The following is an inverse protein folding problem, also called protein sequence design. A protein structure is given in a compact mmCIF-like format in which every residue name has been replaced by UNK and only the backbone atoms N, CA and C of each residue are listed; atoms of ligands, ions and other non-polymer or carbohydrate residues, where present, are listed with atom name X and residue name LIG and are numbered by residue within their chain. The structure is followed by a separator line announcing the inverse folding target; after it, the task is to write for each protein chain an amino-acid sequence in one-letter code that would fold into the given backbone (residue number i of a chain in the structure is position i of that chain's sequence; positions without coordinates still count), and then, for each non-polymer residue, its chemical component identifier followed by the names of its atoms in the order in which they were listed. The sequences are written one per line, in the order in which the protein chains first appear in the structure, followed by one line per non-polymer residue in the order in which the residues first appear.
data_IF_812815569219
#
_entry.id   IF_812815569219
#
_cell.length_a   1.000
_cell.length_b   1.000
_cell.length_c   1.000
_cell.angle_alpha   90.00
_cell.angle_beta   90.00
_cell.angle_gamma   90.00
#
_symmetry.space_group_name_H-M   'P 1'
#
loop_
_entity.id
_entity.type
_entity.pdbx_description
1 polymer ?
#
# COMPACT_ATOMS: atom_id res chain seq x y z
N UNK A 1 -37.46 8.13 10.03
CA UNK A 1 -36.21 9.15 9.78
C UNK A 1 -35.71 8.40 8.44
N UNK A 2 -35.38 9.77 7.43
CA UNK A 2 -34.78 9.78 6.80
C UNK A 2 -33.06 9.68 7.14
N UNK A 3 -32.68 8.47 6.68
CA UNK A 3 -31.19 8.08 6.26
C UNK A 3 -30.44 9.17 6.52
N UNK A 4 -29.25 9.64 7.50
CA UNK A 4 -28.19 10.74 7.19
C UNK A 4 -27.31 10.00 6.17
N UNK A 5 -27.10 11.39 5.13
CA UNK A 5 -26.33 10.93 4.39
C UNK A 5 -24.59 11.25 4.34
N UNK A 6 -23.73 10.38 3.78
CA UNK A 6 -22.50 10.11 3.96
C UNK A 6 -21.46 10.25 2.56
N UNK A 7 -21.00 10.93 2.46
CA UNK A 7 -20.47 11.31 0.84
C UNK A 7 -19.07 10.94 0.84
N UNK A 8 -18.56 9.79 -0.15
CA UNK A 8 -17.51 9.29 0.22
C UNK A 8 -16.72 9.98 -1.11
N UNK A 9 -15.51 10.65 -1.58
CA UNK A 9 -15.17 11.03 -2.31
C UNK A 9 -13.36 10.91 -2.70
N UNK A 10 -13.58 10.24 -4.21
CA UNK A 10 -12.08 9.10 -4.19
C UNK A 10 -12.24 9.66 -5.84
N UNK A 11 -10.87 9.74 -6.50
CA UNK A 11 -10.66 9.71 -8.01
C UNK A 11 -10.91 8.54 -8.90
N UNK A 12 -10.27 7.86 -7.83
CA UNK A 12 -10.61 5.98 -8.13
C UNK A 12 -11.64 5.77 -8.22
N UNK A 13 -12.39 5.19 -8.87
CA UNK A 13 -13.76 4.23 -9.42
C UNK A 13 -13.52 3.17 -10.33
N UNK A 14 -14.23 2.10 -9.77
CA UNK A 14 -14.44 0.83 -11.52
C UNK A 14 -15.20 1.37 -12.34
N UNK A 15 -15.51 2.83 -12.46
CA UNK A 15 -15.87 3.15 -13.88
C UNK A 15 -14.57 4.14 -14.35
N UNK A 16 -13.56 4.54 -13.89
CA UNK A 16 -12.52 5.50 -14.43
C UNK A 16 -11.39 4.87 -15.39
N UNK A 17 -11.60 4.61 -16.27
CA UNK A 17 -10.60 4.29 -17.21
C UNK A 17 -8.96 4.53 -17.21
N UNK A 18 -8.82 5.49 -16.40
CA UNK A 18 -7.32 5.53 -16.58
C UNK A 18 -6.56 5.34 -15.00
N UNK A 19 -7.34 4.74 -14.44
CA UNK A 19 -7.03 4.35 -12.98
C UNK A 19 -7.66 3.40 -12.08
N UNK A 20 -7.51 2.01 -12.33
CA UNK A 20 -7.82 0.90 -11.54
C UNK A 20 -6.85 0.89 -10.36
N UNK A 21 -6.53 1.21 -9.55
CA UNK A 21 -5.94 0.68 -8.57
C UNK A 21 -6.55 0.34 -6.75
N UNK A 22 -5.83 -0.07 -6.17
CA UNK A 22 -6.47 -0.85 -4.48
C UNK A 22 -7.15 0.18 -3.96
N UNK A 23 -7.15 1.37 -4.17
CA UNK A 23 -7.75 2.51 -4.00
C UNK A 23 -9.30 2.61 -4.19
N UNK A 24 -9.69 2.59 -5.43
CA UNK A 24 -10.99 1.99 -5.73
C UNK A 24 -11.83 0.97 -4.76
N UNK A 25 -10.97 -0.04 -4.27
CA UNK A 25 -11.41 -1.49 -4.13
C UNK A 25 -11.82 -1.05 -2.55
N UNK A 26 -10.70 0.08 -1.75
CA UNK A 26 -11.04 0.11 -0.34
C UNK A 26 -12.35 1.26 -0.51
N UNK A 27 -13.07 1.98 -1.46
CA UNK A 27 -13.89 2.97 -1.11
C UNK A 27 -14.95 2.20 -1.70
N UNK A 28 -14.91 1.06 -2.29
CA UNK A 28 -16.28 0.23 -2.66
C UNK A 28 -16.69 -0.48 -1.52
N UNK A 29 -15.36 -1.16 -0.65
CA UNK A 29 -15.69 -2.31 0.63
C UNK A 29 -16.51 -0.89 1.56
N UNK A 30 -15.87 0.32 1.76
CA UNK A 30 -16.54 0.97 2.70
C UNK A 30 -17.72 1.77 2.24
N UNK A 31 -17.94 1.86 1.06
CA UNK A 31 -19.21 2.41 0.66
C UNK A 31 -20.30 1.20 1.02
N UNK A 32 -19.78 0.03 0.79
CA UNK A 32 -20.85 -1.05 1.02
C UNK A 32 -21.11 -1.23 2.06
N UNK A 33 -20.13 -1.18 3.49
CA UNK A 33 -20.37 -1.13 4.47
C UNK A 33 -21.29 -0.12 5.05
N UNK A 34 -21.13 1.22 4.73
CA UNK A 34 -21.82 1.97 5.34
C UNK A 34 -23.24 2.39 5.09
N UNK A 35 -23.42 1.59 3.99
CA UNK A 35 -24.50 1.80 3.06
C UNK A 35 -26.43 1.17 3.76
N UNK A 36 -25.62 0.21 4.82
CA UNK A 36 -27.14 -0.59 5.61
C UNK A 36 -27.44 0.45 6.74
N UNK A 37 -26.51 1.99 7.26
CA UNK A 37 -27.22 2.59 8.27
C UNK A 37 -27.35 4.20 7.43
N UNK A 38 -26.77 4.06 6.49
CA UNK A 38 -26.41 5.25 5.78
C UNK A 38 -26.81 5.67 4.40
N UNK A 39 -27.24 6.99 3.65
CA UNK A 39 -27.38 6.96 3.09
C UNK A 39 -26.13 7.45 2.14
N UNK A 40 -25.24 6.16 1.23
CA UNK A 40 -23.91 7.03 0.81
C UNK A 40 -23.90 7.31 -0.28
N UNK A 41 -23.43 8.09 -1.06
CA UNK A 41 -22.50 8.34 -2.36
C UNK A 41 -21.36 8.83 -2.30
N UNK A 42 -20.93 8.33 -3.46
CA UNK A 42 -19.34 8.50 -3.81
C UNK A 42 -19.37 8.82 -4.78
N UNK A 43 -18.35 10.47 -4.55
CA UNK A 43 -18.39 11.12 -5.77
C UNK A 43 -17.08 11.08 -6.60
N UNK A 44 -16.83 10.56 -7.56
CA UNK A 44 -15.49 10.58 -8.27
C UNK A 44 -15.70 10.95 -9.91
N UNK A 45 -13.96 10.97 -10.09
CA UNK A 45 -13.75 11.33 -11.76
C UNK A 45 -14.53 10.59 -12.34
N UNK A 46 -14.82 11.23 -13.80
CA UNK A 46 -15.75 10.63 -15.08
C UNK A 46 -15.40 11.59 -16.24
N UNK A 47 -15.90 10.95 -17.29
CA UNK A 47 -16.12 11.96 -18.80
C UNK A 47 -17.27 12.91 -18.81
N UNK A 48 -18.00 12.27 -18.19
CA UNK A 48 -19.48 13.59 -18.46
C UNK A 48 -20.18 13.58 -17.12
N UNK A 49 -20.68 14.70 -16.46
CA UNK A 49 -21.45 14.50 -15.28
C UNK A 49 -22.61 13.80 -15.35
N UNK A 50 -23.08 12.99 -14.16
CA UNK A 50 -23.90 12.31 -14.13
C UNK A 50 -23.78 11.37 -12.66
N UNK A 51 -25.07 10.72 -12.40
CA UNK A 51 -25.03 9.46 -11.48
C UNK A 51 -25.56 8.09 -11.99
N UNK A 52 -24.93 7.53 -11.19
CA UNK A 52 -25.07 5.69 -12.07
C UNK A 52 -25.15 5.26 -10.69
N UNK A 53 -25.79 3.89 -10.34
CA UNK A 53 -25.42 2.76 -9.13
C UNK A 53 -24.71 2.09 -10.02
N UNK A 54 -24.07 1.49 -9.27
CA UNK A 54 -23.05 0.04 -9.03
C UNK A 54 -22.70 -0.68 -8.36
N UNK A 55 -23.02 -2.05 -8.23
CA UNK A 55 -23.06 -2.71 -6.62
C UNK A 55 -24.09 -1.99 -5.43
N UNK A 56 -25.10 -1.35 -5.53
CA UNK A 56 -25.50 -1.27 -4.92
C UNK A 56 -25.66 0.58 -4.26
N UNK A 57 -24.36 0.86 -4.52
CA UNK A 57 -23.69 2.25 -4.23
C UNK A 57 -24.01 3.11 -5.41
N UNK A 58 -24.30 4.32 -4.94
CA UNK A 58 -24.81 5.60 -5.61
C UNK A 58 -23.35 6.34 -6.12
N UNK A 59 -22.56 6.48 -7.72
CA UNK A 59 -21.94 7.06 -7.77
C UNK A 59 -22.10 8.18 -8.45
N UNK A 60 -21.47 9.33 -8.49
CA UNK A 60 -21.57 11.00 -9.19
C UNK A 60 -20.42 11.41 -9.62
N UNK A 61 -20.19 10.99 -11.06
CA UNK A 61 -18.85 11.55 -11.74
C UNK A 61 -19.15 13.44 -11.59
N UNK A 62 -17.86 13.67 -11.30
CA UNK A 62 -17.15 15.11 -12.24
C UNK A 62 -16.84 14.90 -13.09
N UNK A 63 -16.80 15.60 -14.16
CA UNK A 63 -16.43 15.63 -15.44
C UNK A 63 -15.12 16.28 -15.83
N UNK A 64 -14.11 15.59 -15.30
CA UNK A 64 -12.59 15.15 -15.39
C UNK A 64 -11.93 14.36 -16.29
N UNK A 65 -11.51 13.67 -16.31
CA UNK A 65 -10.99 12.06 -17.24
C UNK A 65 -11.14 12.98 -18.52
N UNK A 66 -11.78 14.01 -19.02
CA UNK A 66 -11.99 14.28 -20.76
C UNK A 66 -9.88 14.94 -21.05
N UNK A 67 -9.58 15.94 -19.50
CA UNK A 67 -8.15 16.29 -20.04
C UNK A 67 -6.94 15.30 -19.82
N UNK A 68 -7.22 14.05 -19.79
CA UNK A 68 -6.17 12.83 -19.28
C UNK A 68 -5.87 12.90 -18.25
N UNK A 69 -5.40 11.84 -18.19
CA UNK A 69 -4.67 11.35 -16.34
C UNK A 69 -4.64 12.22 -15.38
N UNK A 70 -3.22 13.03 -15.77
CA UNK A 70 -2.94 14.09 -14.72
C UNK A 70 -3.83 15.38 -14.74
N UNK A 71 -4.07 16.17 -16.16
CA UNK A 71 -5.10 17.11 -15.40
C UNK A 71 -6.38 16.63 -15.15
N UNK A 72 -6.87 15.27 -15.05
CA UNK A 72 -7.86 14.92 -14.70
C UNK A 72 -7.75 15.31 -13.19
N UNK A 73 -6.55 14.73 -12.35
CA UNK A 73 -6.17 14.96 -11.20
C UNK A 73 -6.66 16.17 -10.40
N UNK A 74 -5.64 17.29 -10.88
CA UNK A 74 -5.63 18.47 -10.76
C UNK A 74 -7.05 18.82 -10.87
N UNK A 75 -7.86 18.67 -12.06
CA UNK A 75 -9.21 19.53 -11.77
C UNK A 75 -10.46 18.53 -11.12
N UNK A 76 -9.93 17.26 -10.70
CA UNK A 76 -10.84 16.52 -9.53
C UNK A 76 -10.43 17.64 -8.48
N UNK A 77 -9.45 17.81 -7.68
CA UNK A 77 -8.91 18.19 -6.79
C UNK A 77 -9.33 19.81 -6.42
N UNK A 78 -9.23 20.48 -7.93
CA UNK A 78 -9.99 21.88 -7.83
C UNK A 78 -11.68 21.87 -7.90
N UNK A 79 -12.28 20.54 -8.36
CA UNK A 79 -13.84 20.81 -8.55
C UNK A 79 -14.62 20.18 -6.90
N UNK A 80 -13.44 19.57 -6.00
CA UNK A 80 -14.04 18.62 -5.45
C UNK A 80 -14.37 19.59 -4.08
N UNK A 81 -13.51 20.56 -3.54
CA UNK A 81 -14.64 21.96 -2.76
C UNK A 81 -15.45 22.22 -3.30
N UNK A 82 -15.52 22.91 -4.57
CA UNK A 82 -17.04 23.26 -4.84
C UNK A 82 -18.25 22.20 -5.23
N UNK A 83 -18.14 20.85 -5.02
CA UNK A 83 -19.08 19.98 -5.18
C UNK A 83 -19.32 19.54 -3.67
N UNK A 84 -18.37 19.80 -2.78
CA UNK A 84 -18.78 19.65 -1.20
C UNK A 84 -20.21 20.67 -0.56
N UNK A 85 -19.49 22.02 -1.34
CA UNK A 85 -20.93 23.12 -0.95
C UNK A 85 -22.57 23.02 -1.70
N UNK A 86 -22.14 22.55 -2.64
CA UNK A 86 -23.70 22.03 -3.85
C UNK A 86 -23.93 20.44 -3.39
N UNK A 87 -23.21 19.30 -2.56
CA UNK A 87 -23.73 18.43 -2.46
C UNK A 87 -24.59 17.94 -1.14
N UNK A 88 -26.00 17.87 -0.89
CA UNK A 88 -26.18 18.02 0.67
C UNK A 88 -25.81 16.68 0.99
N UNK A 89 -24.71 16.55 2.58
CA UNK A 89 -24.19 15.70 3.48
C UNK A 89 -24.23 16.34 4.35
N UNK A 90 -24.47 15.27 5.56
CA UNK A 90 -24.33 15.62 7.01
C UNK A 90 -22.67 14.36 7.12
N UNK A 91 -22.12 14.41 6.68
CA UNK A 91 -20.68 13.85 6.94
C UNK A 91 -19.89 13.54 5.58
N UNK A 92 -18.54 13.73 5.50
CA UNK A 92 -17.28 13.72 4.34
C UNK A 92 -16.35 12.93 4.32
N UNK A 93 -16.15 11.74 3.96
CA UNK A 93 -15.01 10.98 3.79
C UNK A 93 -14.03 11.55 2.32
N UNK A 94 -13.40 12.19 2.62
CA UNK A 94 -12.58 12.15 1.46
C UNK A 94 -11.12 11.25 1.77
N UNK A 95 -11.02 10.65 0.48
CA UNK A 95 -9.84 9.41 -0.27
C UNK A 95 -8.85 10.87 -0.06
N UNK A 96 -7.57 10.18 0.17
CA UNK A 96 -6.52 11.36 -0.30
C UNK A 96 -5.83 10.79 -1.93
N UNK A 97 -6.15 11.65 -3.01
CA UNK A 97 -5.44 11.19 -4.11
C UNK A 97 -4.21 11.90 -4.54
N UNK A 98 -3.21 11.50 -4.91
CA UNK A 98 -2.23 12.04 -5.77
C UNK A 98 -2.68 13.27 -6.74
N UNK A 99 -2.16 14.83 -6.90
CA UNK A 99 -0.69 14.50 -6.40
C UNK A 99 -0.44 15.64 -4.87
N UNK A 100 -1.51 15.80 -4.41
CA UNK A 100 -1.34 17.18 -3.42
C UNK A 100 -2.06 16.36 -2.20
N UNK A 101 -2.31 14.78 -2.33
CA UNK A 101 -3.42 14.22 -1.36
C UNK A 101 -4.57 14.73 -0.78
N UNK A 102 -4.38 16.12 -0.34
CA UNK A 102 -5.61 16.53 0.26
C UNK A 102 -6.31 17.98 -1.02
N UNK A 103 -7.56 17.94 -0.81
CA UNK A 103 -8.38 18.97 -1.74
C UNK A 103 -9.08 20.21 -1.36
N UNK A 104 -8.57 20.23 0.22
CA UNK A 104 -8.84 21.28 0.94
C UNK A 104 -10.61 21.10 1.18
N UNK A 105 -11.19 20.37 1.49
CA UNK A 105 -12.83 20.18 1.00
C UNK A 105 -13.28 20.34 2.58
N UNK A 106 -12.65 20.46 3.61
CA UNK A 106 -13.15 21.19 5.13
C UNK A 106 -13.15 22.65 5.22
N UNK A 107 -12.47 23.40 4.61
CA UNK A 107 -12.65 24.83 4.08
C UNK A 107 -14.26 25.11 3.58
N UNK A 108 -14.69 24.60 3.24
CA UNK A 108 -15.82 24.42 1.93
C UNK A 108 -17.09 23.89 2.50
N UNK A 109 -17.36 23.34 3.39
CA UNK A 109 -18.50 22.82 4.39
C UNK A 109 -18.28 22.66 5.67
N UNK A 110 -19.09 23.31 6.22
CA UNK A 110 -19.38 23.26 8.13
C UNK A 110 -19.62 21.81 8.61
N UNK A 111 -20.08 20.82 7.33
CA UNK A 111 -20.03 19.53 8.10
C UNK A 111 -18.32 18.62 8.32
N UNK A 112 -18.70 17.72 9.67
CA UNK A 112 -17.68 16.85 9.21
C UNK A 112 -17.15 16.61 7.87
N UNK A 113 -15.44 16.70 8.19
CA UNK A 113 -14.71 16.03 6.92
C UNK A 113 -13.77 14.80 7.47
N UNK A 114 -13.67 13.41 6.97
CA UNK A 114 -12.63 12.75 7.72
C UNK A 114 -11.42 13.01 6.51
N UNK A 115 -10.41 12.76 5.96
CA UNK A 115 -9.53 13.17 5.69
C UNK A 115 -8.98 11.05 5.35
N UNK A 116 -9.04 10.69 4.55
CA UNK A 116 -8.66 9.19 4.15
C UNK A 116 -7.40 8.60 3.80
N UNK A 117 -6.35 9.07 4.70
CA UNK A 117 -5.04 9.13 3.79
C UNK A 117 -4.36 7.71 3.06
N UNK A 118 -4.98 7.01 2.35
CA UNK A 118 -4.31 5.73 2.02
C UNK A 118 -2.89 5.72 1.23
N UNK A 119 -2.45 7.05 0.76
CA UNK A 119 -1.12 7.18 0.62
C UNK A 119 -0.81 8.77 0.81
N UNK A 120 0.18 9.19 1.60
CA UNK A 120 0.74 10.45 1.95
C UNK A 120 1.40 10.88 0.72
N UNK A 121 1.37 10.72 -0.75
CA UNK A 121 2.05 10.83 -2.11
C UNK A 121 3.00 12.39 -2.00
N UNK A 122 2.79 13.01 -1.00
CA UNK A 122 3.32 15.24 -1.44
C UNK A 122 5.29 15.00 -1.80
N UNK A 123 5.74 13.87 -0.98
CA UNK A 123 7.07 13.74 -0.97
C UNK A 123 7.32 13.37 -1.98
N UNK A 124 7.26 12.12 -2.38
CA UNK A 124 7.47 11.13 -3.77
C UNK A 124 7.00 11.96 -4.79
N UNK A 125 5.49 12.86 -5.15
CA UNK A 125 5.49 13.69 -6.34
C UNK A 125 6.28 14.59 -6.22
N UNK A 126 6.83 15.65 -5.05
CA UNK A 126 7.78 16.47 -5.23
C UNK A 126 9.67 16.16 -6.19
N UNK A 127 9.80 14.67 -5.38
CA UNK A 127 10.94 14.19 -6.16
C UNK A 127 10.44 14.23 -7.40
N UNK A 128 9.35 13.24 -7.86
CA UNK A 128 9.09 12.59 -9.61
C UNK A 128 9.02 14.07 -10.50
N UNK A 129 8.09 15.27 -9.79
CA UNK A 129 8.04 16.47 -10.77
C UNK A 129 8.89 17.65 -10.58
N UNK A 130 9.36 17.69 -9.63
CA UNK A 130 10.70 18.50 -8.72
C UNK A 130 9.52 19.66 -8.64
N UNK A 131 8.53 19.33 -7.95
CA UNK A 131 7.92 20.50 -7.79
C UNK A 131 7.18 20.26 -6.15
N UNK A 132 7.28 21.65 -5.00
CA UNK A 132 7.02 21.28 -3.81
C UNK A 132 5.94 20.95 -3.60
N UNK A 133 5.06 19.62 -4.03
CA UNK A 133 3.57 19.54 -4.02
C UNK A 133 3.78 18.59 -2.01
N UNK A 134 4.51 18.42 -1.63
CA UNK A 134 4.82 18.33 0.11
C UNK A 134 4.41 19.26 0.88
N UNK A 135 4.46 20.62 0.40
CA UNK A 135 4.13 21.84 0.90
C UNK A 135 2.68 22.01 0.73
N UNK A 136 2.07 21.65 -0.25
CA UNK A 136 0.00 21.53 -0.43
C UNK A 136 0.28 20.28 0.08
N UNK A 137 0.84 19.33 0.44
CA UNK A 137 -0.13 18.48 1.12
C UNK A 137 0.01 18.40 2.70
N UNK A 138 1.12 19.33 3.16
CA UNK A 138 1.39 19.87 4.63
C UNK A 138 0.16 20.50 4.87
N UNK A 139 0.19 22.09 3.98
CA UNK A 139 -0.88 22.79 4.20
C UNK A 139 -2.05 22.09 4.43
N UNK A 140 -2.43 21.51 3.13
CA UNK A 140 -3.89 20.69 3.04
C UNK A 140 -4.14 20.21 4.61
N UNK A 141 -2.99 19.50 5.10
CA UNK A 141 -3.65 18.41 6.07
C UNK A 141 -4.19 19.26 7.23
N UNK A 142 -3.53 20.61 7.75
CA UNK A 142 -3.69 21.41 8.68
C UNK A 142 -5.45 21.48 8.48
N UNK A 143 -6.04 21.69 7.51
CA UNK A 143 -7.24 21.48 7.08
C UNK A 143 -8.01 20.81 7.86
N UNK A 144 -7.88 19.03 8.00
CA UNK A 144 -8.52 18.45 8.65
C UNK A 144 -8.19 18.43 10.04
N UNK A 145 -9.92 18.06 10.80
CA UNK A 145 -9.97 17.49 12.47
C UNK A 145 -9.39 16.46 12.38
N UNK A 146 -10.27 15.05 11.60
CA UNK A 146 -10.16 14.18 11.70
C UNK A 146 -9.01 13.38 10.48
N UNK A 147 -8.44 12.48 10.53
CA UNK A 147 -7.95 12.04 9.66
C UNK A 147 -7.65 10.38 9.92
N UNK A 148 -8.07 9.34 9.12
CA UNK A 148 -7.81 7.92 9.34
C UNK A 148 -6.26 7.86 8.07
N UNK A 149 -5.38 7.19 9.03
CA UNK A 149 -4.35 6.55 8.00
C UNK A 149 -4.50 5.04 8.07
N UNK A 150 -3.74 4.43 7.73
CA UNK A 150 -3.55 2.69 7.35
C UNK A 150 -2.23 1.96 8.26
N UNK A 151 -1.60 2.93 8.89
CA UNK A 151 -0.07 2.50 9.41
C UNK A 151 -0.12 3.55 10.75
N UNK A 152 0.80 3.52 11.36
CA UNK A 152 1.37 4.32 12.98
C UNK A 152 1.97 4.91 12.13
N UNK A 153 3.33 5.17 11.28
CA UNK A 153 4.00 5.69 10.81
C UNK A 153 3.36 7.28 9.82
N UNK A 154 2.51 6.81 8.75
CA UNK A 154 1.70 7.86 8.63
C UNK A 154 1.08 8.59 9.79
N UNK A 155 0.38 7.60 10.55
CA UNK A 155 -0.43 8.23 11.71
C UNK A 155 1.00 9.92 12.70
N UNK A 156 1.76 9.01 12.63
CA UNK A 156 2.97 9.92 13.53
C UNK A 156 3.60 11.00 12.44
N UNK A 157 3.61 11.19 10.47
CA UNK A 157 3.61 12.07 9.70
C UNK A 157 2.57 13.05 9.85
N UNK A 158 1.15 12.68 10.03
CA UNK A 158 -0.03 13.47 10.04
C UNK A 158 0.21 14.35 11.08
N UNK A 159 0.26 14.03 12.51
CA UNK A 159 -0.14 14.53 13.74
C UNK A 159 1.22 15.58 14.03
N UNK A 160 3.08 14.95 13.10
CA UNK A 160 3.59 16.32 13.16
C UNK A 160 3.41 17.31 11.87
N UNK A 161 2.35 17.40 10.91
CA UNK A 161 2.05 18.29 10.15
C UNK A 161 0.86 19.16 10.70
N UNK A 162 -0.26 18.19 11.49
CA UNK A 162 -1.57 19.03 12.21
C UNK A 162 -1.63 18.29 13.73
N UNK A 163 -0.79 18.79 14.49
CA UNK A 163 -0.85 18.25 16.25
C UNK A 163 -2.52 18.51 16.66
N UNK A 164 -3.14 19.10 15.99
CA UNK A 164 -4.94 19.13 16.84
C UNK A 164 -5.67 18.23 16.13
N UNK A 165 -5.19 17.24 14.72
CA UNK A 165 -5.99 16.43 14.47
C UNK A 165 -5.97 15.45 14.69
N UNK A 166 -7.45 14.50 15.21
CA UNK A 166 -7.44 13.50 15.66
C UNK A 166 -7.26 12.35 14.85
N UNK A 167 -6.19 11.71 14.71
CA UNK A 167 -5.77 10.59 14.00
C UNK A 167 -5.84 9.01 14.74
N UNK A 168 -6.88 8.65 13.53
CA UNK A 168 -7.04 7.13 13.28
C UNK A 168 -6.17 6.22 12.83
N UNK A 169 -5.74 5.25 13.16
CA UNK A 169 -5.42 4.35 12.63
C UNK A 169 -6.38 2.87 11.91
N UNK A 170 -6.97 3.33 10.77
CA UNK A 170 -7.95 1.99 10.26
C UNK A 170 -7.13 1.50 9.15
N UNK A 171 -6.68 0.04 9.38
CA UNK A 171 -5.90 -0.72 8.41
C UNK A 171 -6.98 -0.48 7.24
N UNK A 172 -5.77 -1.20 5.90
CA UNK A 172 -6.93 -2.34 4.98
C UNK A 172 -7.70 -2.88 5.65
N UNK A 173 -8.58 -3.73 5.35
CA UNK A 173 -8.89 -5.32 5.16
C UNK A 173 -8.69 -6.43 4.06
N UNK A 174 -8.94 -7.60 4.82
CA UNK A 174 -8.71 -8.41 3.77
C UNK A 174 -9.84 -9.46 4.26
N UNK A 175 -10.53 -10.69 2.94
CA UNK A 175 -11.32 -12.16 3.46
C UNK A 175 -10.26 -12.58 3.48
N UNK A 176 -10.89 -13.56 4.62
CA UNK A 176 -10.08 -14.41 5.53
C UNK A 176 -10.81 -15.75 5.32
N UNK A 177 -10.33 -16.42 4.03
CA UNK A 177 -10.81 -17.93 3.80
C UNK A 177 -10.40 -18.72 4.93
N UNK A 178 -10.97 -19.78 4.81
CA UNK A 178 -11.36 -20.98 5.30
C UNK A 178 -10.65 -21.84 5.30
N UNK A 179 -8.98 -21.83 5.72
CA UNK A 179 -7.98 -22.88 5.66
C UNK A 179 -7.75 -24.11 6.52
N UNK A 180 -7.32 -25.21 5.63
CA UNK A 180 -6.88 -26.44 6.39
C UNK A 180 -5.43 -25.99 7.12
N UNK A 181 -4.86 -25.73 8.46
CA UNK A 181 -4.09 -25.57 9.04
C UNK A 181 -2.88 -26.75 8.58
N UNK A 182 -3.46 -27.97 8.42
CA UNK A 182 -1.97 -28.83 7.89
C UNK A 182 -1.17 -28.36 6.75
N UNK A 183 -1.87 -27.80 6.02
CA UNK A 183 -1.23 -27.17 4.66
C UNK A 183 -0.21 -26.19 4.86
N UNK A 184 -0.09 -25.49 6.31
CA UNK A 184 0.57 -24.51 6.12
C UNK A 184 1.89 -25.18 6.01
N UNK A 185 2.80 -24.01 5.37
CA UNK A 185 4.44 -24.84 5.20
C UNK A 185 4.54 -24.95 4.02
N UNK A 186 3.15 -25.50 2.79
CA UNK A 186 3.12 -26.31 1.85
C UNK A 186 3.44 -25.28 0.76
N UNK A 187 3.52 -25.84 -0.58
CA UNK A 187 3.30 -24.64 -1.47
C UNK A 187 4.57 -25.23 -2.60
N UNK A 188 4.24 -24.67 -3.92
CA UNK A 188 5.14 -24.90 -5.12
C UNK A 188 5.54 -23.72 -5.90
N UNK A 189 5.22 -22.49 -5.39
CA UNK A 189 6.18 -21.63 -6.03
C UNK A 189 6.28 -20.34 -4.96
N UNK A 190 7.08 -19.38 -5.05
CA UNK A 190 6.89 -17.81 -4.69
C UNK A 190 6.44 -17.01 -5.31
N UNK A 191 5.79 -16.40 -4.51
CA UNK A 191 4.53 -15.55 -5.39
C UNK A 191 4.92 -13.80 -4.94
N UNK A 192 4.65 -12.77 -5.83
CA UNK A 192 4.94 -11.46 -5.87
C UNK A 192 3.07 -11.35 -6.89
N UNK A 193 2.74 -10.55 -6.09
CA UNK A 193 1.54 -10.22 -6.36
C UNK A 193 1.42 -8.92 -5.85
N UNK A 194 1.15 -8.56 -7.38
CA UNK A 194 0.54 -6.32 -7.11
C UNK A 194 0.73 -6.12 -8.60
N UNK A 195 0.49 -4.84 -8.98
CA UNK A 195 0.82 -3.74 -9.67
C UNK A 195 2.04 -4.00 -10.80
N UNK A 196 2.26 -4.07 -11.84
CA UNK A 196 3.75 -4.19 -12.35
C UNK A 196 4.10 -2.98 -12.34
N UNK A 197 4.90 -2.15 -11.43
CA UNK A 197 5.89 -0.98 -11.22
C UNK A 197 6.91 -1.61 -11.30
N UNK A 198 8.14 -2.17 -12.38
CA UNK A 198 9.76 -2.83 -12.21
C UNK A 198 10.43 -1.63 -11.17
N UNK A 199 10.44 -0.54 -11.18
CA UNK A 199 11.02 0.13 -10.10
C UNK A 199 10.46 0.10 -8.61
N UNK A 200 9.43 0.63 -8.74
CA UNK A 200 8.75 1.14 -7.39
C UNK A 200 8.37 0.09 -6.43
N UNK A 201 7.82 -1.68 -7.32
CA UNK A 201 7.57 -2.65 -6.78
C UNK A 201 8.97 -3.51 -6.30
N UNK A 202 9.74 -3.23 -7.02
CA UNK A 202 11.34 -3.48 -6.32
C UNK A 202 11.45 -4.97 -7.14
N UNK A 203 10.94 -5.09 -8.73
CA UNK A 203 10.68 -6.33 -9.57
C UNK A 203 12.29 -6.50 -10.04
N UNK A 204 13.25 -5.48 -10.43
CA UNK A 204 14.51 -5.63 -10.86
C UNK A 204 15.36 -6.16 -9.62
N UNK A 205 15.15 -5.41 -8.38
CA UNK A 205 15.75 -6.40 -7.38
C UNK A 205 15.59 -7.63 -6.93
N UNK A 206 14.02 -8.28 -6.78
CA UNK A 206 13.71 -9.36 -6.91
C UNK A 206 14.10 -10.53 -7.88
N UNK A 207 14.31 -9.77 -8.98
CA UNK A 207 14.75 -10.74 -9.99
C UNK A 207 16.24 -10.83 -10.26
N UNK A 208 16.96 -10.08 -9.86
CA UNK A 208 18.22 -9.93 -9.43
C UNK A 208 18.61 -11.11 -8.14
N UNK A 209 17.75 -10.85 -7.03
CA UNK A 209 18.06 -11.92 -6.12
C UNK A 209 17.73 -13.24 -6.13
N UNK A 210 16.64 -13.39 -7.07
CA UNK A 210 16.47 -14.72 -7.40
C UNK A 210 16.91 -15.72 -8.29
N UNK A 211 17.79 -15.14 -9.17
CA UNK A 211 18.65 -15.52 -10.16
C UNK A 211 20.45 -16.39 -9.39
N UNK A 212 20.61 -15.42 -8.32
CA UNK A 212 21.44 -15.54 -7.48
C UNK A 212 21.07 -16.81 -6.48
N UNK A 213 19.60 -17.25 -6.51
CA UNK A 213 19.77 -18.33 -5.17
C UNK A 213 19.72 -19.93 -5.86
N UNK A 214 19.93 -20.03 -7.24
CA UNK A 214 19.92 -21.16 -7.64
C UNK A 214 18.29 -22.14 -8.03
N UNK A 215 17.32 -21.56 -7.33
CA UNK A 215 16.11 -22.07 -6.71
C UNK A 215 15.57 -22.74 -7.56
N UNK A 216 15.09 -24.21 -7.16
CA UNK A 216 14.11 -25.15 -8.40
C UNK A 216 12.81 -24.80 -8.26
N UNK A 217 12.41 -24.27 -7.14
CA UNK A 217 10.82 -23.41 -6.65
C UNK A 217 10.99 -22.33 -7.64
N UNK A 218 9.96 -22.24 -8.40
CA UNK A 218 9.93 -21.26 -9.33
C UNK A 218 8.84 -20.02 -8.78
N UNK A 219 9.53 -19.21 -9.20
CA UNK A 219 8.88 -17.23 -9.10
C UNK A 219 7.56 -17.13 -9.56
N UNK A 220 6.58 -17.05 -9.22
CA UNK A 220 5.43 -16.78 -10.06
C UNK A 220 5.17 -14.88 -9.66
N UNK A 221 4.92 -14.37 -10.85
CA UNK A 221 4.49 -12.53 -11.17
C UNK A 221 3.14 -12.73 -11.52
N UNK A 222 2.83 -12.06 -10.45
CA UNK A 222 1.25 -12.26 -10.65
C UNK A 222 0.95 -10.69 -10.67
N UNK A 223 0.52 -9.93 -11.80
CA UNK A 223 -0.15 -8.49 -12.05
C UNK A 223 0.24 -7.42 -13.51
N UNK A 224 -0.53 -6.66 -13.73
CA UNK A 224 -0.71 -5.91 -14.30
C UNK A 224 0.43 -4.94 -14.60
N UNK A 225 0.59 -3.70 -15.00
CA UNK A 225 0.95 -2.76 -15.92
C UNK A 225 0.55 -1.63 -16.68
N UNK A 226 1.31 -0.45 -16.87
CA UNK A 226 1.23 -0.03 -18.11
C UNK A 226 2.28 -0.72 -19.16
N UNK A 227 1.87 -0.18 -20.64
CA UNK A 227 2.59 -1.13 -21.63
C UNK A 227 4.04 -1.26 -21.60
N UNK A 228 4.43 0.30 -21.18
CA UNK A 228 5.76 0.40 -21.07
C UNK A 228 6.20 -0.10 -19.50
N UNK A 229 5.81 -0.40 -18.67
CA UNK A 229 6.22 -0.81 -17.26
C UNK A 229 6.47 -2.29 -17.48
N UNK A 230 5.32 -3.21 -18.18
CA UNK A 230 4.89 -4.65 -18.31
C UNK A 230 6.20 -4.83 -19.91
N UNK A 231 6.71 -3.95 -20.82
CA UNK A 231 7.86 -4.22 -21.63
C UNK A 231 9.23 -3.89 -20.87
N UNK A 232 9.31 -3.52 -19.93
CA UNK A 232 10.33 -3.32 -18.61
C UNK A 232 10.85 -5.17 -18.25
N UNK A 233 9.42 -5.32 -17.60
CA UNK A 233 9.43 -6.36 -16.82
C UNK A 233 9.58 -7.55 -17.91
N UNK A 234 9.41 -7.83 -19.12
CA UNK A 234 9.66 -8.33 -20.54
C UNK A 234 10.94 -8.71 -20.24
N UNK A 235 11.75 -7.38 -21.04
CA UNK A 235 13.11 -7.26 -20.85
C UNK A 235 13.95 -8.07 -20.09
N UNK A 236 13.58 -8.15 -18.40
CA UNK A 236 14.75 -8.58 -17.14
C UNK A 236 13.73 -10.04 -17.21
N UNK A 237 13.08 -10.04 -17.73
CA UNK A 237 12.24 -12.12 -17.96
C UNK A 237 13.48 -12.55 -18.98
N UNK A 238 13.89 -12.25 -19.54
CA UNK A 238 14.83 -12.68 -21.00
C UNK A 238 16.17 -12.83 -20.05
N UNK A 239 16.31 -12.30 -18.93
CA UNK A 239 17.12 -12.79 -18.10
C UNK A 239 17.67 -13.71 -16.60
N UNK A 240 15.90 -13.46 -16.28
CA UNK A 240 16.11 -13.94 -15.01
C UNK A 240 15.70 -15.76 -15.08
N UNK A 241 16.14 -16.01 -16.36
CA UNK A 241 16.29 -17.52 -15.80
C UNK A 241 14.82 -18.09 -15.96
N UNK A 242 14.17 -19.48 -16.44
CA UNK A 242 13.85 -20.27 -17.10
C UNK A 242 12.34 -20.67 -15.69
N UNK A 243 12.68 -20.41 -14.13
CA UNK A 243 12.29 -20.73 -13.09
C UNK A 243 10.66 -19.29 -12.77
N UNK A 244 11.15 -18.51 -13.56
CA UNK A 244 10.34 -17.30 -13.68
C UNK A 244 8.94 -17.13 -14.22
N UNK A 245 7.72 -17.10 -13.54
CA UNK A 245 6.76 -16.95 -14.71
C UNK A 245 5.98 -16.04 -14.95
N UNK A 246 5.39 -14.87 -15.26
CA UNK A 246 4.64 -13.50 -15.27
C UNK A 246 3.20 -13.87 -15.78
N UNK A 247 2.22 -14.10 -15.39
CA UNK A 247 0.92 -14.63 -15.59
C UNK A 247 0.03 -13.35 -15.57
N UNK A 248 0.25 -12.46 -15.81
CA UNK A 248 -0.64 -11.19 -16.10
C UNK A 248 -1.07 -10.60 -14.46
N UNK A 249 -2.63 -10.25 -14.61
CA UNK A 249 -3.72 -9.45 -13.95
C UNK A 249 -4.16 -10.63 -13.60
N UNK A 250 -4.35 -10.86 -12.49
CA UNK A 250 -4.84 -12.06 -11.86
C UNK A 250 -6.31 -11.35 -10.60
N UNK A 251 -7.44 -12.27 -10.86
CA UNK A 251 -8.56 -11.52 -9.92
C UNK A 251 -9.72 -13.02 -9.11
N UNK A 252 -10.37 -12.61 -8.41
CA UNK A 252 -11.27 -13.89 -7.93
C UNK A 252 -10.41 -14.82 -7.65
N UNK A 253 -10.65 -15.56 -7.87
CA UNK A 253 -10.32 -17.31 -7.93
C UNK A 253 -9.21 -17.32 -8.36
N UNK A 254 -8.89 -17.20 -9.54
CA UNK A 254 -7.09 -17.24 -9.99
C UNK A 254 -6.39 -16.39 -8.87
N UNK A 255 -6.37 -15.74 -7.99
CA UNK A 255 -5.72 -15.02 -7.47
C UNK A 255 -5.67 -15.60 -6.12
N UNK A 256 -6.86 -16.19 -5.80
CA UNK A 256 -7.31 -17.46 -4.53
C UNK A 256 -6.04 -18.52 -4.81
N UNK A 257 -6.20 -19.06 -5.71
CA UNK A 257 -5.58 -20.14 -6.36
C UNK A 257 -3.84 -19.62 -5.97
N UNK A 258 -3.48 -19.07 -6.35
CA UNK A 258 -1.80 -18.45 -6.58
C UNK A 258 -1.59 -18.59 -5.23
N UNK A 259 -2.39 -17.90 -4.26
CA UNK A 259 -2.43 -17.63 -2.95
C UNK A 259 -2.39 -18.68 -2.18
N UNK A 260 -3.29 -19.76 -2.22
CA UNK A 260 -3.41 -21.00 -1.75
C UNK A 260 -2.19 -22.00 -2.17
N UNK A 261 -1.94 -22.18 -3.98
CA UNK A 261 -0.58 -23.05 -3.64
C UNK A 261 0.78 -22.06 -3.51
N UNK A 262 0.78 -20.82 -3.12
CA UNK A 262 2.08 -20.37 -3.03
C UNK A 262 2.94 -20.66 -1.67
N UNK A 263 3.82 -20.95 -1.34
CA UNK A 263 5.12 -21.31 0.15
C UNK A 263 5.04 -20.06 0.55
N UNK A 264 5.36 -19.16 -0.10
CA UNK A 264 5.63 -17.21 0.60
C UNK A 264 5.24 -16.88 -0.38
N UNK A 265 4.97 -15.41 0.07
CA UNK A 265 5.00 -14.39 -0.51
C UNK A 265 5.74 -13.50 -0.55
N UNK A 266 6.39 -12.64 -1.75
CA UNK A 266 7.73 -11.40 -1.31
C UNK A 266 6.98 -10.16 -1.91
N UNK A 267 7.38 -9.40 -1.46
CA UNK A 267 6.96 -8.19 -1.39
C UNK A 267 8.46 -7.19 -0.83
N UNK A 268 9.23 -6.62 -2.38
CA UNK A 268 10.10 -6.58 -2.55
C UNK A 268 10.64 -4.81 -3.02
N UNK A 269 9.08 -4.29 -2.43
CA UNK A 269 8.76 -2.83 -3.23
C UNK A 269 9.67 -1.93 -1.97
N UNK A 270 10.34 -0.44 -3.13
CA UNK A 270 10.78 0.42 -2.68
C UNK A 270 10.10 2.01 -1.70
N UNK A 271 8.61 1.33 -1.90
CA UNK A 271 7.64 2.10 -1.67
C UNK A 271 6.71 1.27 -1.15
N UNK A 272 5.92 1.36 -0.16
CA UNK A 272 5.26 0.86 0.32
C UNK A 272 3.55 2.07 1.52
N UNK A 273 2.67 1.53 1.14
CA UNK A 273 1.30 2.78 2.03
C UNK A 273 1.07 1.62 2.86
N UNK A 274 0.78 0.42 2.83
CA UNK A 274 0.04 -0.65 3.55
C UNK A 274 0.76 -2.60 3.13
N UNK A 275 0.47 -2.19 1.85
CA UNK A 275 0.73 -3.95 1.51
C UNK A 275 0.15 -4.57 1.54
N UNK A 276 -0.87 -4.02 0.84
CA UNK A 276 -2.33 -5.26 0.85
C UNK A 276 -1.82 -6.88 0.33
N UNK A 277 -0.93 -6.97 -0.52
CA UNK A 277 -0.67 -8.41 -1.11
C UNK A 277 -0.25 -9.08 -0.12
N UNK A 278 0.72 -8.40 0.84
CA UNK A 278 1.45 -9.20 2.09
C UNK A 278 0.27 -9.16 2.92
N UNK A 279 -0.56 -8.45 3.40
CA UNK A 279 -1.44 -9.29 4.00
C UNK A 279 -2.84 -10.53 3.51
N UNK A 280 -2.74 -9.88 2.06
CA UNK A 280 -3.79 -10.87 1.53
C UNK A 280 -3.21 -12.61 1.57
N UNK A 281 -1.23 -12.28 1.09
CA UNK A 281 -0.42 -13.32 1.51
C UNK A 281 -0.73 -14.05 3.05
N UNK A 282 -0.52 -13.31 4.16
CA UNK A 282 -1.20 -13.53 5.52
C UNK A 282 -2.44 -14.37 5.88
N UNK A 283 -3.59 -13.98 5.42
CA UNK A 283 -4.66 -14.28 5.29
C UNK A 283 -4.76 -15.75 5.09
N UNK A 284 -3.74 -15.93 3.78
CA UNK A 284 -3.64 -17.17 3.63
C UNK A 284 -2.75 -18.30 4.17
N UNK A 285 -2.28 -17.82 5.19
CA UNK A 285 -1.13 -18.66 6.10
C UNK A 285 0.40 -18.21 5.35
N UNK A 286 0.27 -17.53 4.74
CA UNK A 286 1.74 -17.65 4.03
C UNK A 286 2.27 -16.57 4.43
N UNK A 287 3.77 -16.85 4.71
CA UNK A 287 5.08 -15.89 5.47
C UNK A 287 5.31 -14.55 4.74
N UNK A 288 5.14 -13.50 4.84
CA UNK A 288 5.55 -12.32 3.49
C UNK A 288 7.47 -12.42 4.32
N UNK A 289 7.79 -12.24 3.00
CA UNK A 289 9.01 -11.78 2.59
C UNK A 289 9.13 -9.82 2.12
N UNK A 290 9.86 -9.55 2.89
CA UNK A 290 9.98 -7.61 2.48
C UNK A 290 11.04 -6.92 3.07
N UNK A 291 11.24 -5.71 2.19
CA UNK A 291 12.36 -5.02 2.77
C UNK A 291 11.48 -4.08 4.09
N UNK A 292 12.64 -4.17 5.01
CA UNK A 292 12.30 -3.23 5.91
C UNK A 292 12.13 -1.42 5.85
N UNK A 293 10.70 -1.33 5.69
CA UNK A 293 9.96 -0.09 5.56
C UNK A 293 9.00 -0.11 6.55
N UNK A 294 9.25 1.67 7.18
CA UNK A 294 8.24 1.48 8.38
C UNK A 294 7.09 1.85 8.10
N UNK A 295 6.44 1.59 6.99
CA UNK A 295 4.89 1.62 7.02
C UNK A 295 4.44 -0.08 7.02
N UNK A 296 5.71 -0.97 6.69
CA UNK A 296 5.29 -2.46 7.00
C UNK A 296 5.56 -2.90 8.25
N UNK A 297 5.97 -2.02 9.20
CA UNK A 297 6.46 -2.32 10.67
C UNK A 297 4.79 -3.30 11.36
N UNK A 298 3.69 -3.12 10.92
CA UNK A 298 2.35 -3.79 10.86
C UNK A 298 2.57 -5.31 10.88
N UNK A 299 3.43 -6.20 10.49
CA UNK A 299 3.33 -7.73 9.99
C UNK A 299 4.03 -8.28 11.21
N UNK A 300 3.13 -9.47 10.87
CA UNK A 300 3.91 -10.51 12.13
C UNK A 300 3.79 -11.62 10.99
N UNK A 301 4.57 -12.68 11.43
CA UNK A 301 4.61 -14.33 10.53
C UNK A 301 5.58 -13.91 9.05
N UNK A 302 6.40 -12.26 8.99
CA UNK A 302 7.21 -12.61 8.47
C UNK A 302 8.76 -12.62 8.17
N UNK A 303 9.52 -12.02 6.84
CA UNK A 303 11.03 -11.71 7.36
C UNK A 303 11.39 -10.84 6.53
N UNK A 304 11.37 -10.19 7.14
CA UNK A 304 12.38 -8.24 7.01
C UNK A 304 13.63 -8.36 7.22
N UNK A 305 13.71 -8.16 5.56
CA UNK A 305 15.40 -7.90 5.11
C UNK A 305 15.79 -6.43 5.59
N UNK A 306 16.90 -6.33 4.93
CA UNK A 306 17.22 -4.82 5.32
C UNK A 306 17.01 -3.94 3.57
N UNK A 307 16.51 -2.99 3.91
CA UNK A 307 15.79 -2.13 2.31
C UNK A 307 17.00 -2.32 1.24
N UNK A 308 16.59 -3.05 0.48
CA UNK A 308 16.98 -2.62 -0.67
C UNK A 308 18.67 -3.63 -1.07
N UNK A 309 18.91 -4.38 -0.31
CA UNK A 309 19.80 -5.87 -0.09
C UNK A 309 19.35 -7.13 -0.64
N UNK A 310 19.80 -7.03 -2.12
CA UNK A 310 19.22 -8.09 -2.74
C UNK A 310 19.93 -9.79 -2.23
N UNK A 311 21.15 -9.29 -1.56
CA UNK A 311 21.68 -10.61 -1.57
C UNK A 311 20.99 -11.23 0.33
N UNK A 312 20.88 -10.53 0.70
CA UNK A 312 19.98 -10.52 2.20
C UNK A 312 18.30 -11.09 1.45
N UNK A 313 18.36 -10.37 0.75
CA UNK A 313 16.98 -10.97 -0.15
C UNK A 313 16.60 -12.01 -0.84
N UNK A 314 18.27 -12.49 -1.53
CA UNK A 314 18.01 -13.81 -1.89
C UNK A 314 18.43 -15.22 -0.62
N UNK A 315 19.35 -15.05 0.51
CA UNK A 315 19.36 -15.22 1.28
C UNK A 315 17.81 -15.80 2.20
N UNK A 316 17.17 -14.85 1.92
CA UNK A 316 15.93 -15.22 2.67
C UNK A 316 14.90 -15.83 1.90
N UNK A 317 14.98 -15.80 0.78
CA UNK A 317 14.10 -17.00 -0.52
C UNK A 317 14.15 -18.25 -0.17
N UNK A 318 15.73 -18.66 -0.03
CA UNK A 318 16.48 -19.94 0.07
C UNK A 318 16.32 -20.57 1.29
N UNK A 319 16.54 -19.47 2.60
CA UNK A 319 16.15 -20.16 3.88
C UNK A 319 14.63 -20.45 4.04
N UNK A 320 13.71 -19.86 3.08
CA UNK A 320 11.87 -19.69 3.47
C UNK A 320 11.86 -21.21 2.31
N UNK A 321 12.37 -21.26 1.42
CA UNK A 321 11.94 -22.19 0.35
C UNK A 321 12.83 -23.79 0.66
N UNK A 322 13.77 -23.60 1.99
CA UNK A 322 14.41 -24.91 2.23
C UNK A 322 13.76 -25.28 3.44
N UNK A 323 13.13 -24.79 4.36
CA UNK A 323 12.58 -25.17 5.40
C UNK A 323 11.22 -24.62 5.71
N UNK A 324 10.55 -25.86 5.27
CA UNK A 324 8.98 -25.97 5.54
C UNK A 324 8.32 -25.71 7.08
N UNK A 325 9.06 -26.13 7.77
CA UNK A 325 8.29 -26.40 9.24
C UNK A 325 8.57 -24.48 9.56
N UNK A 326 9.79 -23.85 9.60
CA UNK A 326 9.71 -22.52 9.24
C UNK A 326 8.70 -21.47 8.71
N UNK A 327 8.23 -22.15 7.14
CA UNK A 327 7.02 -21.28 6.66
C UNK A 327 6.34 -21.68 7.20
N UNK A 328 5.64 -23.03 7.87
CA UNK A 328 4.51 -23.31 8.68
C UNK A 328 4.43 -22.71 10.06
N UNK A 329 5.54 -22.08 10.72
CA UNK A 329 5.45 -21.56 12.17
C UNK A 329 4.68 -20.16 11.90
N UNK A 330 6.03 -19.62 10.68
CA UNK A 330 5.43 -18.19 9.97
C UNK A 330 4.03 -17.95 10.01
N UNK A 331 3.09 -18.78 9.15
CA UNK A 331 2.41 -18.94 8.37
C UNK A 331 1.29 -18.94 9.34
N UNK A 332 1.23 -19.81 10.38
CA UNK A 332 0.61 -19.76 11.45
C UNK A 332 0.52 -18.02 11.88
N UNK A 333 1.31 -17.38 12.50
CA UNK A 333 2.17 -16.28 12.96
C UNK A 333 0.98 -14.90 11.88
N UNK A 334 1.54 -15.33 10.95
CA UNK A 334 1.14 -14.27 10.07
C UNK A 334 -0.57 -14.28 9.58
N UNK A 335 -1.04 -15.65 9.53
CA UNK A 335 -2.45 -15.97 9.64
C UNK A 335 -3.40 -15.35 11.04
N UNK A 336 -2.84 -15.69 12.13
CA UNK A 336 -3.16 -15.48 13.40
C UNK A 336 -3.16 -13.45 13.44
N UNK A 337 -2.35 -13.02 12.94
CA UNK A 337 -2.04 -11.06 13.02
C UNK A 337 -3.31 -11.05 11.59
N UNK A 338 -3.77 -11.51 10.22
CA UNK A 338 -4.45 -11.12 9.92
C UNK A 338 -6.05 -11.25 9.79
N UNK A 339 -5.93 -11.69 11.22
CA UNK A 339 -7.78 -12.14 11.98
C UNK A 339 -8.02 -10.59 12.35
N UNK A 340 -7.50 -9.45 12.68
CA UNK A 340 -7.48 -8.65 13.21
C UNK A 340 -7.94 -7.73 11.93
N UNK A 341 -7.72 -7.88 10.99
CA UNK A 341 -7.47 -7.20 9.92
C UNK A 341 -9.17 -7.56 8.67
N UNK A 342 -9.82 -8.60 9.35
CA UNK A 342 -10.61 -8.85 8.80
C UNK A 342 -11.67 -8.06 8.32
N UNK A 343 -12.86 -8.39 7.01
CA UNK A 343 -13.86 -7.09 7.07
C UNK A 343 -14.31 -6.61 7.58
N UNK A 344 -15.17 -7.53 8.34
CA UNK A 344 -16.21 -7.21 9.90
C UNK A 344 -15.46 -6.31 10.69
N UNK A 345 -14.66 -6.83 10.93
CA UNK A 345 -13.28 -5.71 12.19
C UNK A 345 -13.55 -4.28 11.43
N UNK A 346 -12.90 -4.34 10.14
CA UNK A 346 -12.52 -3.00 9.57
C UNK A 346 -14.19 -1.99 9.59
N UNK A 347 -15.45 -2.67 8.81
CA UNK A 347 -16.36 -2.06 8.83
C UNK A 347 -16.85 -1.39 10.11
N UNK A 348 -16.71 -2.52 11.58
CA UNK A 348 -17.12 -2.41 12.85
C UNK A 348 -16.34 -0.62 13.15
N UNK A 349 -15.43 -0.28 12.33
CA UNK A 349 -14.52 0.70 13.04
C UNK A 349 -14.47 1.92 11.85
N UNK A 350 -14.99 1.92 10.80
CA UNK A 350 -15.48 3.19 10.42
C UNK A 350 -17.34 3.15 10.56
N UNK A 351 -18.26 2.05 10.61
CA UNK A 351 -19.13 2.47 11.39
C UNK A 351 -19.01 3.20 12.63
N UNK A 352 -18.24 3.23 13.73
CA UNK A 352 -18.30 3.80 14.54
C UNK A 352 -17.53 5.03 14.83
N UNK A 353 -16.75 5.45 13.77
CA UNK A 353 -15.92 6.38 13.56
C UNK A 353 -17.40 7.35 12.67
N UNK A 354 -17.93 6.72 11.49
CA UNK A 354 -19.28 8.29 11.04
C UNK A 354 -20.20 8.13 12.08
N UNK A 355 -20.48 7.08 13.16
CA UNK A 355 -21.58 7.45 14.24
C UNK A 355 -21.16 8.46 15.35
N UNK A 356 -20.02 8.23 15.35
CA UNK A 356 -19.49 9.30 16.28
C UNK A 356 -19.07 10.95 15.91
N UNK A 357 -18.68 11.31 14.75
CA UNK A 357 -18.86 12.02 13.85
C UNK A 357 -20.25 12.76 13.62
N UNK A 358 -21.09 12.07 13.46
CA UNK A 358 -22.85 12.48 13.49
C UNK A 358 -23.83 12.60 14.67
N UNK A 359 -22.67 12.49 15.95
CA UNK A 359 -23.59 12.58 17.25
C UNK A 359 -24.51 11.49 17.37
N UNK A 360 -24.45 10.52 16.43
CA UNK A 360 -25.62 9.52 16.96
C UNK A 360 -25.43 8.90 18.20
N UNK A 361 -26.75 8.51 19.10
CA UNK A 361 -26.58 7.91 20.25
C UNK A 361 -26.76 6.72 20.33
N UNK A 362 -25.43 6.26 20.12
CA UNK A 362 -25.02 4.86 20.12
C UNK A 362 -23.46 4.20 20.89
N UNK A 363 -22.65 5.19 20.98
CA UNK A 363 -21.74 4.81 21.54
C UNK A 363 -21.56 5.26 22.96
N UNK A 364 -22.15 5.16 23.74
CA UNK A 364 -21.73 4.93 25.49
C UNK A 364 -21.67 3.74 25.83
N UNK A 365 -20.73 3.19 24.94
CA UNK A 365 -20.75 2.32 25.87
C UNK A 365 -19.34 1.07 25.51
N UNK A 366 -18.36 1.98 25.69
CA UNK A 366 -16.98 1.12 25.88
C UNK A 366 -15.90 2.14 25.72
N UNK A 367 -15.88 3.24 26.84
CA UNK A 367 -14.43 4.01 26.88
C UNK A 367 -13.23 2.97 27.10
N UNK A 368 -12.50 3.26 27.10
CA UNK A 368 -10.94 2.29 26.78
C UNK A 368 -10.66 1.27 25.70
N UNK A 369 -9.91 1.63 24.53
CA UNK A 369 -9.00 0.95 24.30
C UNK A 369 -8.66 1.84 22.88
N UNK A 370 -8.32 3.06 23.21
CA UNK A 370 -6.57 3.34 22.31
C UNK A 370 -5.92 1.99 22.78
N UNK A 371 -6.25 1.11 21.97
CA UNK A 371 -5.15 -0.18 21.75
C UNK A 371 -4.12 0.82 21.12
N UNK A 372 -2.94 1.32 21.80
CA UNK A 372 -2.17 1.22 21.01
C UNK A 372 -1.36 -0.46 20.53
N UNK A 373 -1.46 -0.17 18.88
CA UNK A 373 -0.97 -1.47 18.35
C UNK A 373 -0.06 -2.29 19.46
N UNK A 374 0.05 -2.39 20.21
CA UNK A 374 1.24 -2.76 21.21
C UNK A 374 2.51 -3.55 20.34
N UNK A 375 3.41 -3.13 20.28
CA UNK A 375 5.09 -3.17 19.63
C UNK A 375 4.58 -4.96 20.33
N UNK A 376 4.43 -5.66 19.22
CA UNK A 376 4.62 -7.38 18.97
C UNK A 376 6.17 -7.60 20.27
N UNK A 377 5.85 -8.27 21.14
CA UNK A 377 7.47 -8.29 22.04
C UNK A 377 8.52 -8.51 20.97
N UNK A 378 9.41 -7.89 20.55
CA UNK A 378 10.33 -7.97 19.76
C UNK A 378 11.15 -9.13 20.42
N UNK A 379 11.36 -10.45 20.01
CA UNK A 379 12.44 -11.53 19.47
C UNK A 379 13.72 -10.36 19.99
N UNK A 380 14.55 -10.40 20.81
CA UNK A 380 16.05 -9.90 20.78
C UNK A 380 16.51 -10.34 19.52
N UNK A 381 16.71 -8.30 19.06
CA UNK A 381 17.73 -8.57 18.14
C UNK A 381 18.87 -9.00 18.38
N UNK A 382 19.81 -9.58 16.95
CA UNK A 382 21.33 -9.59 17.54
C UNK A 382 21.95 -8.70 17.78
N UNK A 383 22.57 -9.00 18.91
CA UNK A 383 23.52 -7.66 18.88
C UNK A 383 24.31 -7.32 18.15
N UNK A 384 24.14 -5.71 17.91
CA UNK A 384 25.04 -5.02 16.85
C UNK A 384 26.55 -5.15 18.00
N UNK A 385 27.81 -5.41 16.82
CA UNK A 385 28.80 -5.62 17.46
C UNK A 385 28.99 -4.19 17.97
N UNK A 386 29.12 -3.77 19.30
CA UNK A 386 30.49 -2.33 19.74
C UNK A 386 31.40 -1.95 18.95
N UNK A 387 31.18 -0.83 18.16
CA UNK A 387 31.78 -0.22 17.61
C UNK A 387 33.53 -0.04 17.85
N UNK A 388 34.69 -1.06 17.29
CA UNK A 388 35.86 -0.55 17.47
C UNK A 388 36.10 0.26 17.04
N UNK A 389 36.84 1.83 17.69
CA UNK A 389 37.15 2.95 17.04
C UNK A 389 38.54 2.64 16.32
N UNK A 390 38.21 2.56 14.85
CA UNK A 390 39.19 3.00 13.68
C UNK A 390 40.00 3.85 14.17
N UNK A 391 41.29 4.54 14.91
CA UNK A 391 42.10 5.84 14.67
C UNK A 391 42.37 5.67 12.73
N UNK A 392 42.08 7.11 12.87
CA UNK A 392 42.79 7.15 11.26
C UNK A 392 44.06 7.45 11.25
N UNK A 393 45.05 6.58 10.77
CA UNK A 393 46.30 6.94 10.17
C UNK A 393 46.45 7.49 9.11
N UNK A 394 46.57 8.22 8.76
CA UNK A 394 47.06 9.18 7.25
C UNK A 394 48.35 8.83 7.29
N UNK A 395 48.48 8.67 6.18
CA UNK A 395 49.64 7.89 4.87
C UNK A 395 49.40 8.77 3.70
N UNK A 396 49.85 9.86 3.47
CA UNK A 396 50.06 10.30 1.64
C UNK A 396 50.88 9.41 1.24
N UNK A 397 50.13 9.73 -0.30
CA UNK A 397 50.17 8.57 -1.03
C UNK A 397 51.78 9.43 -1.99
N UNK A 398 52.47 8.54 -2.24
CA UNK A 398 53.87 9.27 -3.16
C UNK A 398 53.71 9.09 -4.44
N UNK A 399 54.24 9.83 -5.16
CA UNK A 399 53.94 10.08 -7.01
C UNK A 399 53.91 9.15 -7.63
N UNK A 400 53.34 8.92 -8.48
CA UNK A 400 53.15 7.92 -9.90
C UNK A 400 54.37 8.10 -10.90
N UNK A 401 55.15 7.25 -11.14
CA UNK A 401 56.11 7.68 -12.23
C UNK A 401 55.16 7.04 -13.45
N UNK A 402 55.81 7.98 -14.41
CA UNK A 402 55.40 7.93 -15.52
C UNK A 402 56.45 6.79 -16.68
N UNK A 403 55.93 5.95 -17.48
CA UNK A 403 56.49 4.89 -18.14
C UNK A 403 55.60 4.81 -19.58
N UNK A 404 54.92 4.99 -20.45
CA UNK A 404 55.91 4.84 -21.67
C UNK A 404 55.19 4.30 -22.58
N UNK A 405 54.65 5.18 -23.68
CA UNK A 405 54.12 4.59 -24.85
C UNK A 405 54.81 3.76 -25.69
N UNK A 406 54.17 2.62 -26.36
CA UNK A 406 54.56 2.26 -27.63
C UNK A 406 53.59 2.28 -28.70
N UNK A 407 53.69 2.41 -29.44
CA UNK A 407 52.90 2.41 -30.74
C UNK A 407 53.07 1.11 -31.54
N UNK A 408 52.16 0.11 -32.23
CA UNK A 408 52.36 -0.62 -33.68
C UNK A 408 51.02 -1.36 -33.79
N UNK A 409 50.19 -1.19 -34.81
CA UNK A 409 50.60 -1.04 -36.34
C UNK A 409 49.57 -1.63 -36.73
N UNK A 410 48.72 -1.64 -37.44
CA UNK A 410 47.44 -2.55 -38.12
C UNK A 410 48.42 -2.76 -39.41
N UNK A 411 47.91 -4.00 -40.03
CA UNK A 411 46.98 -3.72 -41.45
C UNK A 411 45.88 -4.25 -41.15
#
# INVERSE_FOLDING_TARGET
MSRQRVVISSFDSPGNPNYAGGGSAVVELLAGWLEDDFQVMVVTAGRHRGTEQHAGVRYRYLPVTWAGPRAAQLLFHALLPLAARRIPHEAWIESFTPPFSTSFVPLFTTKPVVGLAQNLSGREMSRRYKLPFFLIERLGLRCYHDVVVLNPADGQTVSRCNPAATVRVIPNSVNLPWLDERQFGTGEHILFLGRVQVWEKGLDLLLAAYADTGLELPLVIAGAGTPREEQRLIALLKTAGPGVHWVGQVSGERKDELLRRSAFVVLPSRSEAFGIAALEGMAYGKPVVHFGLPTLDWMSGDVCVPPFDTGALAAALCGLAADRGRRAGLGRAARAAARQFGRDAMADRYLTLVRQLLGSPGSAGSGEHSTSLGASPQAPRPGTPRGRRWRRSRKRPGPIAHAGLVREGTP
#
